data_IF_972793686048
#
_entry.id   IF_972793686048
#
_cell.length_a   1.000
_cell.length_b   1.000
_cell.length_c   1.000
_cell.angle_alpha   90.00
_cell.angle_beta   90.00
_cell.angle_gamma   90.00
#
_symmetry.space_group_name_H-M   'P 1'
#
loop_
_entity.id
_entity.type
_entity.pdbx_description
1 polymer ?
2 non-polymer ?
3 water ?
#
# COMPACT_ATOMS: atom_id res chain seq x y z
N UNK A 5 13.23 -27.68 7.18
CA UNK A 5 11.89 -27.25 7.58
C UNK A 5 10.91 -27.18 6.40
N UNK A 6 10.66 -25.99 5.86
CA UNK A 6 9.65 -25.81 4.82
C UNK A 6 10.01 -26.53 3.52
N UNK A 7 9.11 -27.40 3.08
CA UNK A 7 9.24 -28.01 1.77
C UNK A 7 8.16 -27.48 0.84
N UNK A 8 8.57 -26.60 -0.06
CA UNK A 8 7.67 -26.05 -1.07
C UNK A 8 7.85 -26.76 -2.41
N UNK A 9 6.75 -27.16 -3.03
CA UNK A 9 6.84 -27.79 -4.33
C UNK A 9 5.76 -27.31 -5.27
N UNK A 10 6.03 -27.42 -6.56
CA UNK A 10 5.05 -27.17 -7.61
C UNK A 10 4.52 -25.74 -7.58
N UNK A 11 5.43 -24.79 -7.44
CA UNK A 11 5.04 -23.40 -7.52
C UNK A 11 4.87 -23.00 -8.97
N UNK A 12 3.75 -22.36 -9.28
CA UNK A 12 3.59 -21.80 -10.62
C UNK A 12 2.51 -20.74 -10.61
N UNK A 13 2.52 -19.89 -11.62
CA UNK A 13 1.48 -18.89 -11.81
C UNK A 13 0.41 -19.46 -12.72
N UNK A 14 -0.83 -19.49 -12.24
CA UNK A 14 -1.90 -20.11 -13.00
C UNK A 14 -2.82 -19.12 -13.70
N UNK A 15 -2.60 -17.83 -13.48
CA UNK A 15 -3.49 -16.84 -14.06
C UNK A 15 -3.37 -15.49 -13.39
N UNK A 16 -4.37 -14.64 -13.61
CA UNK A 16 -4.39 -13.31 -13.00
C UNK A 16 -5.74 -12.93 -12.47
N UNK A 17 -5.75 -11.99 -11.54
CA UNK A 17 -6.99 -11.34 -11.11
C UNK A 17 -6.84 -9.83 -11.30
N UNK A 18 -7.90 -9.18 -11.77
CA UNK A 18 -7.89 -7.74 -11.96
C UNK A 18 -8.70 -7.10 -10.85
N UNK A 19 -8.03 -6.39 -9.94
CA UNK A 19 -8.66 -5.71 -8.80
C UNK A 19 -8.65 -4.20 -8.94
N UNK A 20 -9.38 -3.53 -8.05
CA UNK A 20 -9.40 -2.07 -8.07
C UNK A 20 -8.95 -1.49 -6.74
N UNK A 21 -8.07 -0.50 -6.81
CA UNK A 21 -7.65 0.23 -5.64
C UNK A 21 -8.00 1.71 -5.77
N UNK A 22 -8.22 2.38 -4.64
CA UNK A 22 -8.52 3.82 -4.63
C UNK A 22 -7.32 4.66 -4.23
N UNK A 23 -7.01 5.66 -5.06
CA UNK A 23 -5.82 6.51 -4.87
C UNK A 23 -6.10 7.81 -4.11
N UNK A 24 -7.35 8.07 -3.80
CA UNK A 24 -7.67 9.33 -3.16
C UNK A 24 -8.53 10.15 -4.09
N UNK A 25 -8.06 10.33 -5.31
CA UNK A 25 -8.81 11.02 -6.34
C UNK A 25 -9.67 10.06 -7.18
N UNK A 26 -9.46 8.76 -7.04
CA UNK A 26 -10.20 7.79 -7.85
C UNK A 26 -9.83 6.33 -7.68
N UNK A 27 -10.53 5.48 -8.43
CA UNK A 27 -10.32 4.03 -8.36
C UNK A 27 -9.53 3.57 -9.58
N UNK A 28 -8.58 2.67 -9.35
CA UNK A 28 -7.69 2.17 -10.40
C UNK A 28 -7.68 0.62 -10.45
N UNK A 29 -7.83 0.05 -11.64
CA UNK A 29 -7.64 -1.40 -11.76
C UNK A 29 -6.17 -1.77 -11.61
N UNK A 30 -5.86 -2.99 -11.17
CA UNK A 30 -4.49 -3.48 -11.21
C UNK A 30 -4.51 -4.99 -11.23
N UNK A 31 -3.36 -5.58 -11.51
CA UNK A 31 -3.28 -6.99 -11.83
C UNK A 31 -2.64 -7.76 -10.69
N UNK A 32 -3.28 -8.83 -10.28
CA UNK A 32 -2.72 -9.74 -9.29
C UNK A 32 -2.33 -11.02 -10.02
N UNK A 33 -1.15 -11.56 -9.72
CA UNK A 33 -0.76 -12.85 -10.25
C UNK A 33 -1.14 -13.92 -9.25
N UNK A 34 -1.81 -14.95 -9.75
CA UNK A 34 -2.25 -16.07 -8.92
C UNK A 34 -1.16 -17.13 -8.86
N UNK A 35 -0.55 -17.25 -7.69
CA UNK A 35 0.50 -18.22 -7.46
C UNK A 35 -0.06 -19.40 -6.68
N UNK A 36 0.17 -20.61 -7.19
CA UNK A 36 -0.26 -21.83 -6.49
C UNK A 36 0.94 -22.73 -6.19
N UNK A 37 0.86 -23.49 -5.09
CA UNK A 37 2.02 -24.27 -4.65
C UNK A 37 1.59 -25.21 -3.54
N UNK A 38 2.44 -26.21 -3.23
CA UNK A 38 2.12 -27.15 -2.16
C UNK A 38 3.20 -27.22 -1.11
N UNK A 39 2.83 -27.47 0.13
CA UNK A 39 3.80 -27.81 1.16
C UNK A 39 3.65 -29.27 1.60
N UNK A 40 4.79 -29.92 1.79
CA UNK A 40 4.86 -31.33 2.20
C UNK A 40 5.14 -31.48 3.69
N UNK A 41 4.31 -32.27 4.37
CA UNK A 41 4.59 -32.70 5.75
C UNK A 41 4.81 -34.22 5.84
N UNK A 42 5.65 -34.67 6.79
CA UNK A 42 5.85 -36.11 7.01
C UNK A 42 5.99 -36.46 8.50
N UNK A 50 1.73 -38.67 5.41
CA UNK A 50 2.35 -38.05 4.23
C UNK A 50 1.50 -36.86 3.75
N UNK A 51 1.23 -35.96 4.67
CA UNK A 51 0.33 -34.83 4.42
C UNK A 51 0.81 -33.87 3.31
N UNK A 52 -0.14 -33.12 2.77
CA UNK A 52 0.11 -32.19 1.69
C UNK A 52 -0.92 -31.06 1.78
N UNK A 53 -0.44 -29.83 1.78
CA UNK A 53 -1.31 -28.66 1.89
C UNK A 53 -1.28 -27.91 0.56
N UNK A 54 -2.47 -27.48 0.11
CA UNK A 54 -2.62 -26.66 -1.10
C UNK A 54 -2.69 -25.18 -0.74
N UNK A 55 -1.87 -24.39 -1.41
CA UNK A 55 -1.85 -22.96 -1.16
C UNK A 55 -2.04 -22.15 -2.41
N UNK A 56 -2.74 -21.03 -2.25
CA UNK A 56 -2.96 -20.06 -3.31
C UNK A 56 -2.71 -18.68 -2.75
N UNK A 57 -2.04 -17.82 -3.52
CA UNK A 57 -1.80 -16.46 -3.08
C UNK A 57 -1.78 -15.52 -4.29
N UNK A 58 -2.42 -14.37 -4.15
CA UNK A 58 -2.45 -13.38 -5.19
C UNK A 58 -1.55 -12.20 -4.84
N UNK A 59 -0.60 -11.87 -5.72
CA UNK A 59 0.37 -10.79 -5.50
C UNK A 59 0.53 -9.89 -6.74
N UNK A 60 0.58 -8.56 -6.58
CA UNK A 60 0.83 -7.71 -7.74
C UNK A 60 2.30 -7.78 -8.13
N UNK A 61 2.63 -7.23 -9.28
CA UNK A 61 4.02 -7.12 -9.72
C UNK A 61 4.86 -6.32 -8.72
N UNK A 62 4.28 -5.29 -8.15
CA UNK A 62 4.99 -4.44 -7.20
C UNK A 62 5.44 -5.22 -5.96
N UNK A 63 4.63 -6.17 -5.52
CA UNK A 63 4.96 -7.01 -4.36
C UNK A 63 6.13 -7.99 -4.64
N UNK A 64 6.26 -8.44 -5.89
CA UNK A 64 7.42 -9.24 -6.26
C UNK A 64 8.69 -8.40 -6.18
N UNK A 65 8.58 -7.18 -6.65
CA UNK A 65 9.70 -6.23 -6.61
C UNK A 65 10.14 -5.96 -5.18
N UNK A 66 9.19 -5.57 -4.33
CA UNK A 66 9.45 -5.33 -2.92
C UNK A 66 10.10 -6.52 -2.22
N UNK A 67 9.65 -7.72 -2.57
CA UNK A 67 10.21 -8.93 -1.98
C UNK A 67 11.71 -9.01 -2.27
N UNK A 68 12.09 -8.74 -3.52
CA UNK A 68 13.48 -8.77 -3.91
C UNK A 68 14.27 -7.70 -3.19
N UNK A 69 13.67 -6.51 -3.12
CA UNK A 69 14.31 -5.39 -2.45
C UNK A 69 14.52 -5.69 -0.98
N UNK A 70 13.50 -6.23 -0.33
CA UNK A 70 13.61 -6.57 1.10
C UNK A 70 14.70 -7.61 1.35
N UNK A 71 14.84 -8.56 0.41
CA UNK A 71 15.92 -9.55 0.54
C UNK A 71 17.28 -8.93 0.31
N UNK A 72 17.41 -8.18 -0.79
CA UNK A 72 18.63 -7.46 -1.11
C UNK A 72 19.05 -6.51 0.01
N UNK A 73 18.08 -5.97 0.74
CA UNK A 73 18.35 -5.06 1.87
C UNK A 73 19.05 -5.76 3.03
N UNK A 74 19.13 -7.08 2.97
CA UNK A 74 19.74 -7.84 4.04
C UNK A 74 20.96 -8.64 3.58
N UNK A 75 22.15 -8.27 4.07
CA UNK A 75 23.45 -8.84 3.68
C UNK A 75 23.49 -10.36 3.86
N UNK A 76 22.98 -10.82 4.99
CA UNK A 76 22.91 -12.25 5.30
C UNK A 76 21.98 -13.03 4.37
N UNK A 77 21.45 -12.37 3.34
CA UNK A 77 20.45 -12.95 2.45
C UNK A 77 20.74 -12.55 1.01
N UNK A 78 21.06 -11.27 0.83
CA UNK A 78 21.47 -10.73 -0.47
C UNK A 78 22.53 -11.60 -1.13
N UNK A 79 23.42 -12.17 -0.31
CA UNK A 79 24.52 -13.00 -0.80
C UNK A 79 24.05 -14.27 -1.51
N UNK A 80 22.88 -14.78 -1.12
CA UNK A 80 22.35 -16.03 -1.69
C UNK A 80 21.71 -15.85 -3.07
N UNK A 81 21.26 -14.64 -3.35
CA UNK A 81 20.42 -14.43 -4.52
C UNK A 81 21.09 -13.49 -5.54
N UNK A 82 22.40 -13.37 -5.43
CA UNK A 82 23.17 -12.51 -6.33
C UNK A 82 22.97 -12.91 -7.79
N UNK A 83 22.81 -14.21 -8.03
CA UNK A 83 22.70 -14.74 -9.39
C UNK A 83 21.27 -15.11 -9.80
N UNK A 84 20.30 -14.69 -9.01
CA UNK A 84 18.89 -14.96 -9.32
C UNK A 84 18.34 -13.82 -10.16
N UNK A 85 17.69 -14.17 -11.27
CA UNK A 85 17.16 -13.15 -12.18
C UNK A 85 15.74 -12.78 -11.80
N UNK A 86 15.55 -11.52 -11.40
CA UNK A 86 14.27 -11.09 -10.88
C UNK A 86 13.65 -9.92 -11.61
N UNK A 87 12.52 -9.44 -11.10
CA UNK A 87 11.78 -8.33 -11.73
C UNK A 87 12.51 -6.98 -11.72
N UNK A 88 12.24 -6.16 -12.74
CA UNK A 88 12.74 -4.78 -12.80
C UNK A 88 11.67 -3.81 -13.35
N UNK A 89 11.70 -2.56 -12.86
CA UNK A 89 10.67 -1.53 -13.13
C UNK A 89 9.83 -1.74 -14.40
N UNK A 99 -2.46 -6.56 -28.61
CA UNK A 99 -1.98 -7.33 -27.46
C UNK A 99 -0.56 -7.86 -27.69
N UNK A 100 -0.02 -8.55 -26.68
CA UNK A 100 1.36 -9.03 -26.74
C UNK A 100 1.55 -10.33 -25.97
N UNK A 101 1.14 -11.46 -26.56
CA UNK A 101 1.11 -12.73 -25.84
C UNK A 101 2.49 -13.13 -25.29
N UNK A 102 3.54 -12.84 -26.06
CA UNK A 102 4.91 -13.21 -25.69
C UNK A 102 5.46 -12.45 -24.48
N UNK A 103 5.17 -11.15 -24.35
CA UNK A 103 5.55 -10.37 -23.15
C UNK A 103 4.95 -10.96 -21.86
N UNK A 104 3.64 -11.21 -21.92
CA UNK A 104 2.89 -11.78 -20.80
C UNK A 104 3.51 -13.07 -20.32
N UNK A 105 3.82 -13.95 -21.29
CA UNK A 105 4.43 -15.26 -21.05
C UNK A 105 5.82 -15.14 -20.47
N UNK A 106 6.60 -14.20 -21.02
CA UNK A 106 7.97 -13.92 -20.57
C UNK A 106 7.98 -13.44 -19.12
N UNK A 107 7.06 -12.53 -18.83
CA UNK A 107 6.95 -11.95 -17.49
C UNK A 107 6.44 -12.99 -16.47
N UNK A 108 5.48 -13.81 -16.89
CA UNK A 108 4.93 -14.86 -16.04
C UNK A 108 6.05 -15.82 -15.70
N UNK A 109 6.75 -16.27 -16.73
CA UNK A 109 7.87 -17.20 -16.56
C UNK A 109 8.99 -16.61 -15.71
N UNK A 110 9.30 -15.34 -15.95
CA UNK A 110 10.29 -14.64 -15.16
C UNK A 110 9.90 -14.62 -13.68
N UNK A 111 8.67 -14.17 -13.41
CA UNK A 111 8.14 -14.13 -12.05
C UNK A 111 8.10 -15.51 -11.38
N UNK A 112 7.65 -16.56 -12.09
CA UNK A 112 7.67 -17.93 -11.53
C UNK A 112 9.06 -18.37 -11.22
N UNK A 113 9.94 -18.14 -12.17
CA UNK A 113 11.30 -18.62 -12.10
C UNK A 113 11.97 -18.02 -10.87
N UNK A 114 11.79 -16.71 -10.71
CA UNK A 114 12.21 -15.95 -9.55
C UNK A 114 11.77 -16.62 -8.27
N UNK A 115 10.49 -16.94 -8.17
CA UNK A 115 9.96 -17.57 -6.96
C UNK A 115 10.46 -19.00 -6.76
N UNK A 116 10.62 -19.75 -7.83
CA UNK A 116 11.13 -21.11 -7.68
C UNK A 116 12.56 -21.07 -7.15
N UNK A 117 13.38 -20.24 -7.77
CA UNK A 117 14.77 -20.08 -7.35
C UNK A 117 14.93 -19.58 -5.91
N UNK A 118 14.07 -18.68 -5.46
CA UNK A 118 14.14 -18.20 -4.08
C UNK A 118 13.84 -19.32 -3.08
N UNK A 119 12.92 -20.20 -3.46
CA UNK A 119 12.41 -21.22 -2.55
C UNK A 119 13.29 -22.46 -2.50
N UNK A 120 14.21 -22.58 -3.45
CA UNK A 120 15.13 -23.71 -3.50
C UNK A 120 16.33 -23.45 -2.60
N UNK A 121 16.52 -22.18 -2.25
CA UNK A 121 17.56 -21.80 -1.28
C UNK A 121 16.99 -21.78 0.14
N UNK A 122 17.40 -22.73 0.98
CA UNK A 122 16.87 -22.94 2.34
C UNK A 122 16.86 -21.66 3.18
N UNK A 123 17.97 -20.93 3.19
CA UNK A 123 18.06 -19.72 4.00
C UNK A 123 17.10 -18.64 3.51
N UNK A 124 16.74 -18.72 2.23
CA UNK A 124 15.85 -17.76 1.59
C UNK A 124 14.39 -18.22 1.69
N UNK A 125 14.11 -19.43 1.22
CA UNK A 125 12.77 -19.99 1.34
C UNK A 125 12.19 -19.93 2.74
N UNK A 126 13.05 -20.05 3.75
CA UNK A 126 12.60 -20.11 5.14
C UNK A 126 12.60 -18.74 5.80
N UNK A 127 13.05 -17.73 5.04
CA UNK A 127 13.08 -16.36 5.54
C UNK A 127 11.65 -15.90 5.75
N UNK A 128 11.44 -14.98 6.69
CA UNK A 128 10.10 -14.48 6.94
C UNK A 128 9.57 -13.69 5.73
N UNK A 129 10.48 -13.07 5.00
CA UNK A 129 10.10 -12.30 3.82
C UNK A 129 9.37 -13.17 2.78
N UNK A 130 9.90 -14.37 2.54
CA UNK A 130 9.31 -15.26 1.55
C UNK A 130 8.05 -15.90 2.12
N UNK A 131 8.12 -16.31 3.39
CA UNK A 131 7.00 -16.94 4.08
C UNK A 131 5.78 -16.05 4.05
N UNK A 132 6.00 -14.77 4.36
CA UNK A 132 4.96 -13.76 4.37
C UNK A 132 4.43 -13.54 2.95
N UNK A 133 5.34 -13.40 1.98
CA UNK A 133 4.94 -13.21 0.59
C UNK A 133 4.05 -14.36 0.12
N UNK A 134 4.44 -15.60 0.43
CA UNK A 134 3.66 -16.75 0.00
C UNK A 134 2.45 -16.99 0.92
N UNK A 135 2.37 -16.20 1.98
CA UNK A 135 1.31 -16.33 3.00
C UNK A 135 1.33 -17.70 3.66
N UNK A 136 2.52 -18.18 4.02
CA UNK A 136 2.64 -19.46 4.72
C UNK A 136 2.48 -19.31 6.23
N UNK A 137 3.25 -18.40 6.81
CA UNK A 137 3.21 -18.18 8.26
C UNK A 137 1.91 -17.48 8.68
N UNK B 5 0.95 29.87 -1.72
CA UNK B 5 -0.21 30.78 -1.75
C UNK B 5 -1.53 30.00 -1.68
N UNK B 6 -1.52 28.86 -1.01
CA UNK B 6 -2.70 28.01 -0.85
C UNK B 6 -3.60 28.47 0.30
N UNK B 7 -4.83 28.89 -0.01
CA UNK B 7 -5.81 29.14 1.05
C UNK B 7 -6.92 28.10 1.03
N UNK B 8 -6.96 27.27 2.07
CA UNK B 8 -7.94 26.20 2.23
C UNK B 8 -9.08 26.64 3.17
N UNK B 9 -10.31 26.30 2.82
CA UNK B 9 -11.47 26.70 3.60
C UNK B 9 -12.59 25.69 3.41
N UNK B 10 -13.55 25.68 4.33
CA UNK B 10 -14.74 24.83 4.23
C UNK B 10 -14.36 23.35 4.05
N UNK B 11 -13.39 22.93 4.84
CA UNK B 11 -12.93 21.56 4.86
C UNK B 11 -13.81 20.76 5.77
N UNK B 12 -14.34 19.64 5.29
CA UNK B 12 -15.10 18.78 6.18
C UNK B 12 -15.17 17.35 5.63
N UNK B 13 -15.61 16.44 6.48
CA UNK B 13 -15.79 15.09 6.04
C UNK B 13 -17.27 14.91 5.77
N UNK B 14 -17.60 14.72 4.51
CA UNK B 14 -19.00 14.62 4.11
C UNK B 14 -19.52 13.20 4.16
N UNK B 15 -18.62 12.22 4.27
CA UNK B 15 -19.04 10.82 4.25
C UNK B 15 -17.92 9.79 4.30
N UNK B 16 -18.32 8.53 4.09
CA UNK B 16 -17.40 7.40 3.99
C UNK B 16 -17.70 6.59 2.74
N UNK B 17 -16.70 5.83 2.31
CA UNK B 17 -16.90 4.82 1.28
C UNK B 17 -16.33 3.51 1.82
N UNK B 18 -17.09 2.44 1.72
CA UNK B 18 -16.56 1.16 2.12
C UNK B 18 -15.95 0.50 0.89
N UNK B 19 -14.62 0.42 0.86
CA UNK B 19 -13.87 -0.15 -0.26
C UNK B 19 -13.29 -1.48 0.17
N UNK B 20 -12.44 -2.05 -0.66
CA UNK B 20 -11.84 -3.33 -0.34
C UNK B 20 -10.44 -3.44 -0.88
N UNK B 21 -9.60 -4.14 -0.14
CA UNK B 21 -8.25 -4.36 -0.58
C UNK B 21 -7.99 -5.86 -0.56
N UNK B 22 -7.02 -6.30 -1.37
CA UNK B 22 -6.67 -7.72 -1.40
C UNK B 22 -5.47 -7.96 -0.49
N UNK B 23 -5.58 -8.95 0.38
CA UNK B 23 -4.53 -9.19 1.36
C UNK B 23 -3.55 -10.25 0.88
N UNK B 24 -3.82 -10.78 -0.30
CA UNK B 24 -3.03 -11.89 -0.80
C UNK B 24 -3.82 -13.19 -0.91
N UNK B 25 -4.63 -13.47 0.11
CA UNK B 25 -5.45 -14.68 0.10
C UNK B 25 -6.93 -14.37 0.01
N UNK B 26 -7.31 -13.10 0.14
CA UNK B 26 -8.72 -12.75 0.05
C UNK B 26 -8.95 -11.27 0.02
N UNK B 27 -10.21 -10.86 0.01
CA UNK B 27 -10.54 -9.44 0.02
C UNK B 27 -11.00 -8.99 1.39
N UNK B 28 -10.67 -7.75 1.74
CA UNK B 28 -11.06 -7.16 3.01
C UNK B 28 -11.61 -5.77 2.83
N UNK B 29 -12.72 -5.46 3.50
CA UNK B 29 -13.26 -4.12 3.36
C UNK B 29 -12.42 -3.14 4.17
N UNK B 30 -12.49 -1.88 3.80
CA UNK B 30 -11.98 -0.83 4.68
C UNK B 30 -12.70 0.48 4.38
N UNK B 31 -12.49 1.46 5.26
CA UNK B 31 -13.21 2.73 5.22
C UNK B 31 -12.36 3.85 4.62
N UNK B 32 -12.92 4.57 3.66
CA UNK B 32 -12.33 5.80 3.15
C UNK B 32 -13.14 6.99 3.66
N UNK B 33 -12.46 8.01 4.16
CA UNK B 33 -13.17 9.21 4.60
C UNK B 33 -13.14 10.19 3.45
N UNK B 34 -14.34 10.61 3.03
CA UNK B 34 -14.46 11.59 1.96
C UNK B 34 -14.27 12.99 2.52
N UNK B 35 -13.19 13.62 2.11
CA UNK B 35 -12.89 14.97 2.55
C UNK B 35 -13.13 15.92 1.41
N UNK B 36 -14.02 16.89 1.63
CA UNK B 36 -14.22 17.98 0.69
C UNK B 36 -13.71 19.30 1.25
N UNK B 37 -13.24 20.18 0.36
CA UNK B 37 -12.70 21.49 0.75
C UNK B 37 -12.60 22.40 -0.48
N UNK B 38 -12.26 23.68 -0.29
CA UNK B 38 -12.07 24.59 -1.43
C UNK B 38 -10.75 25.36 -1.31
N UNK B 39 -10.20 25.76 -2.45
CA UNK B 39 -9.06 26.67 -2.45
C UNK B 39 -9.46 28.02 -3.05
N UNK B 40 -8.93 29.09 -2.47
CA UNK B 40 -9.36 30.43 -2.84
C UNK B 40 -8.27 31.16 -3.62
N UNK B 41 -8.69 31.92 -4.62
CA UNK B 41 -7.80 32.80 -5.37
C UNK B 41 -8.40 34.19 -5.46
N UNK B 42 -7.55 35.21 -5.65
CA UNK B 42 -8.01 36.58 -5.74
C UNK B 42 -7.38 37.31 -6.93
N UNK B 50 -11.37 36.93 -8.63
CA UNK B 50 -11.75 36.09 -7.51
C UNK B 50 -12.17 34.71 -7.98
N UNK B 51 -11.60 33.67 -7.39
CA UNK B 51 -11.86 32.32 -7.86
C UNK B 51 -11.97 31.33 -6.71
N UNK B 52 -12.79 30.31 -6.91
CA UNK B 52 -12.94 29.22 -5.97
C UNK B 52 -12.77 27.90 -6.71
N UNK B 53 -11.98 27.00 -6.17
CA UNK B 53 -11.84 25.68 -6.77
C UNK B 53 -12.33 24.65 -5.78
N UNK B 54 -13.10 23.66 -6.26
CA UNK B 54 -13.64 22.57 -5.42
C UNK B 54 -12.77 21.31 -5.46
N UNK B 55 -12.58 20.67 -4.31
CA UNK B 55 -11.74 19.48 -4.26
C UNK B 55 -12.43 18.42 -3.42
N UNK B 56 -12.14 17.17 -3.75
CA UNK B 56 -12.56 16.00 -2.98
C UNK B 56 -11.38 15.07 -2.90
N UNK B 57 -11.23 14.41 -1.76
CA UNK B 57 -10.20 13.39 -1.63
C UNK B 57 -10.71 12.35 -0.67
N UNK B 58 -10.37 11.09 -0.93
CA UNK B 58 -10.73 9.98 -0.06
C UNK B 58 -9.48 9.41 0.56
N UNK B 59 -9.49 9.30 1.89
CA UNK B 59 -8.33 8.85 2.63
C UNK B 59 -8.73 7.89 3.72
N UNK B 60 -8.00 6.79 3.84
CA UNK B 60 -8.26 5.84 4.91
C UNK B 60 -7.62 6.33 6.23
N UNK B 61 -7.99 5.71 7.35
CA UNK B 61 -7.50 6.16 8.64
C UNK B 61 -5.97 6.10 8.73
N UNK B 62 -5.36 5.02 8.25
CA UNK B 62 -3.89 4.92 8.36
C UNK B 62 -3.21 6.08 7.64
N UNK B 63 -3.84 6.61 6.59
CA UNK B 63 -3.29 7.73 5.86
C UNK B 63 -3.27 9.04 6.67
N UNK B 64 -4.33 9.30 7.43
CA UNK B 64 -4.32 10.40 8.39
C UNK B 64 -3.20 10.17 9.39
N UNK B 65 -3.15 8.96 9.91
CA UNK B 65 -2.12 8.56 10.85
C UNK B 65 -0.70 8.81 10.32
N UNK B 66 -0.41 8.35 9.11
CA UNK B 66 0.88 8.61 8.49
C UNK B 66 1.20 10.09 8.31
N UNK B 67 0.23 10.86 7.83
CA UNK B 67 0.44 12.29 7.65
C UNK B 67 0.87 12.95 8.97
N UNK B 68 0.25 12.53 10.08
CA UNK B 68 0.61 13.07 11.38
C UNK B 68 2.08 12.81 11.65
N UNK B 69 2.48 11.56 11.45
CA UNK B 69 3.85 11.13 11.64
C UNK B 69 4.83 11.91 10.76
N UNK B 70 4.48 12.07 9.48
CA UNK B 70 5.32 12.81 8.54
C UNK B 70 5.59 14.24 8.99
N UNK B 71 4.63 14.84 9.69
CA UNK B 71 4.78 16.23 10.12
C UNK B 71 5.61 16.30 11.39
N UNK B 72 5.51 15.26 12.21
CA UNK B 72 6.23 15.20 13.47
C UNK B 72 7.71 14.86 13.29
N UNK B 73 8.07 14.44 12.09
CA UNK B 73 9.46 14.14 11.77
C UNK B 73 10.13 15.37 11.15
N UNK B 74 9.41 16.48 11.12
CA UNK B 74 9.97 17.74 10.62
C UNK B 74 9.81 18.82 11.68
N UNK B 75 10.88 19.06 12.45
CA UNK B 75 10.86 19.92 13.65
C UNK B 75 10.32 21.32 13.36
N UNK B 76 10.55 21.82 12.15
CA UNK B 76 10.05 23.15 11.81
C UNK B 76 8.53 23.10 11.62
N UNK B 77 8.01 21.94 11.24
CA UNK B 77 6.57 21.80 11.05
C UNK B 77 5.90 21.29 12.31
N UNK B 78 6.62 20.43 13.03
CA UNK B 78 6.10 19.77 14.23
C UNK B 78 5.60 20.74 15.28
N UNK B 79 6.33 21.83 15.47
CA UNK B 79 6.02 22.79 16.53
C UNK B 79 4.62 23.41 16.40
N UNK B 80 4.12 23.50 15.17
CA UNK B 80 2.82 24.13 14.95
C UNK B 80 1.68 23.22 15.37
N UNK B 81 1.93 21.91 15.39
CA UNK B 81 0.87 20.95 15.66
C UNK B 81 1.06 20.25 17.01
N UNK B 82 2.12 20.64 17.72
CA UNK B 82 2.40 20.18 19.09
C UNK B 82 1.14 20.15 19.96
N UNK B 83 0.26 21.12 19.79
CA UNK B 83 -0.96 21.18 20.57
C UNK B 83 -2.22 21.00 19.72
N UNK B 84 -2.22 19.94 18.91
CA UNK B 84 -3.35 19.58 18.07
C UNK B 84 -3.65 18.09 18.24
N UNK B 85 -4.89 17.75 18.58
CA UNK B 85 -5.23 16.34 18.79
C UNK B 85 -5.46 15.62 17.47
N UNK B 86 -4.64 14.62 17.19
CA UNK B 86 -4.80 13.80 16.01
C UNK B 86 -4.95 12.33 16.36
N UNK B 87 -4.72 11.45 15.36
CA UNK B 87 -4.73 9.99 15.54
C UNK B 87 -3.54 9.49 16.35
N UNK B 102 -21.97 7.21 18.83
CA UNK B 102 -21.30 8.48 19.16
C UNK B 102 -19.82 8.42 18.80
N UNK B 103 -19.27 7.21 18.67
CA UNK B 103 -17.84 7.02 18.39
C UNK B 103 -17.43 7.40 16.95
N UNK B 104 -18.22 6.95 15.97
CA UNK B 104 -18.01 7.33 14.58
C UNK B 104 -18.07 8.85 14.40
N UNK B 105 -19.20 9.48 14.77
CA UNK B 105 -19.33 10.95 14.73
C UNK B 105 -18.19 11.65 15.47
N UNK B 106 -17.52 10.93 16.38
CA UNK B 106 -16.27 11.40 16.97
C UNK B 106 -15.06 11.01 16.09
N UNK B 107 -14.93 9.73 15.72
CA UNK B 107 -13.78 9.33 14.87
C UNK B 107 -13.76 10.03 13.51
N UNK B 108 -14.92 10.38 12.98
CA UNK B 108 -14.98 11.29 11.85
C UNK B 108 -14.70 12.72 12.30
N UNK B 109 -15.26 13.16 13.42
CA UNK B 109 -14.99 14.53 13.88
C UNK B 109 -13.54 14.70 14.32
N UNK B 110 -12.97 13.65 14.90
CA UNK B 110 -11.57 13.72 15.33
C UNK B 110 -10.69 14.05 14.12
N UNK B 111 -10.75 13.17 13.12
CA UNK B 111 -10.07 13.38 11.84
C UNK B 111 -10.44 14.70 11.17
N UNK B 112 -11.72 15.04 11.19
CA UNK B 112 -12.17 16.29 10.62
C UNK B 112 -11.59 17.46 11.40
N UNK B 113 -11.54 17.32 12.72
CA UNK B 113 -11.00 18.38 13.55
C UNK B 113 -9.50 18.52 13.32
N UNK B 114 -8.80 17.39 13.39
CA UNK B 114 -7.37 17.30 13.10
C UNK B 114 -7.07 18.04 11.81
N UNK B 115 -7.87 17.79 10.77
CA UNK B 115 -7.60 18.33 9.44
C UNK B 115 -7.95 19.79 9.31
N UNK B 116 -9.06 20.21 9.92
CA UNK B 116 -9.44 21.61 9.96
C UNK B 116 -8.34 22.45 10.59
N UNK B 117 -7.78 21.94 11.68
CA UNK B 117 -6.75 22.66 12.42
C UNK B 117 -5.43 22.78 11.66
N UNK B 118 -4.98 21.69 11.03
CA UNK B 118 -3.74 21.72 10.27
C UNK B 118 -3.82 22.76 9.18
N UNK B 119 -4.93 22.76 8.47
CA UNK B 119 -5.09 23.57 7.27
C UNK B 119 -5.20 25.07 7.57
N UNK B 120 -5.83 25.40 8.70
CA UNK B 120 -5.89 26.78 9.18
C UNK B 120 -4.50 27.40 9.34
N UNK B 121 -3.51 26.57 9.67
CA UNK B 121 -2.13 27.02 9.82
C UNK B 121 -1.40 27.03 8.48
N UNK B 122 -1.10 28.24 7.95
CA UNK B 122 -0.49 28.40 6.62
C UNK B 122 0.80 27.61 6.42
N UNK B 123 1.60 27.47 7.47
CA UNK B 123 2.84 26.70 7.38
C UNK B 123 2.56 25.22 7.17
N UNK B 124 1.41 24.76 7.65
CA UNK B 124 1.10 23.35 7.53
C UNK B 124 0.36 23.04 6.23
N UNK B 125 -0.71 23.81 5.95
CA UNK B 125 -1.43 23.72 4.69
C UNK B 125 -0.54 23.72 3.46
N UNK B 126 0.60 24.39 3.56
CA UNK B 126 1.49 24.56 2.42
C UNK B 126 2.57 23.52 2.37
N UNK B 127 2.71 22.77 3.46
CA UNK B 127 3.66 21.66 3.49
C UNK B 127 3.36 20.74 2.33
N UNK B 128 4.39 20.09 1.78
CA UNK B 128 4.15 19.13 0.72
C UNK B 128 3.33 17.96 1.26
N UNK B 129 3.58 17.60 2.52
CA UNK B 129 2.90 16.48 3.16
C UNK B 129 1.37 16.62 3.14
N UNK B 130 0.89 17.81 3.47
CA UNK B 130 -0.54 18.09 3.48
C UNK B 130 -1.08 18.31 2.08
N UNK B 131 -0.31 18.98 1.23
CA UNK B 131 -0.70 19.17 -0.17
C UNK B 131 -0.90 17.81 -0.86
N UNK B 132 0.07 16.93 -0.65
CA UNK B 132 0.03 15.56 -1.11
C UNK B 132 -1.20 14.82 -0.57
N UNK B 133 -1.41 14.86 0.75
CA UNK B 133 -2.54 14.21 1.39
C UNK B 133 -3.89 14.70 0.85
N UNK B 134 -3.96 15.97 0.54
CA UNK B 134 -5.22 16.54 0.10
C UNK B 134 -5.31 16.42 -1.40
N UNK B 135 -4.26 15.85 -2.01
CA UNK B 135 -4.14 15.77 -3.46
C UNK B 135 -4.34 17.14 -4.13
N UNK B 136 -3.61 18.15 -3.66
CA UNK B 136 -3.70 19.49 -4.23
C UNK B 136 -2.76 19.67 -5.40
N UNK B 137 -1.48 19.40 -5.16
CA UNK B 137 -0.46 19.49 -6.21
C UNK B 137 -0.76 18.57 -7.43
X LIG C 1 1.78 -2.98 -10.18
X LIG C 1 3.04 -2.28 -10.43
X LIG C 1 0.69 -2.08 -9.80
X LIG C 1 1.42 -3.64 -11.43
X LIG C 1 1.96 -3.89 -9.05
X LIG D 1 -7.29 1.49 8.18
X LIG D 1 -6.78 1.81 9.51
X LIG D 1 -6.77 2.43 7.21
X LIG D 1 -6.88 0.14 7.80
X LIG D 1 -8.74 1.54 8.24
#
# INVERSE_FOLDING_TARGET
SPDGPVVIQNLRITGTITAREHSGTGFHPYTLYTVKYETVLNGENSSGLQQLAYHTVNRRYREFLNLQTRLEEKPDLRKFIKNVKGPKKLFPDLPFGNMDSDRVEARKSLLESFLKQLCAIPEIGNSEEVQEFLALN
SPDGPVVIQNLRITGTITAREHSGTGFHPYTLYTVKYETVLNGENSSGLQQLAYHTVNRRYREFLNLQTRLEEKPDLRKFIKNVKGPKKLFPDLPFGNMDSDRVEARKSLLESFLKQLCAIPEIGNSEEVQEFLALN
SO4 S O1 O2 O3 O4
SO4 S O1 O2 O3 O4
#
